data_IF_663280332232
#
_entry.id   IF_663280332232
#
_cell.length_a   1.000
_cell.length_b   1.000
_cell.length_c   1.000
_cell.angle_alpha   90.00
_cell.angle_beta   90.00
_cell.angle_gamma   90.00
#
_symmetry.space_group_name_H-M   'P 1'
#
loop_
_entity.id
_entity.type
_entity.pdbx_description
1 polymer ?
#
# COMPACT_ATOMS: atom_id res chain seq x y z
N UNK A 1 5.12 -30.11 -31.92
CA UNK A 1 4.85 -30.10 -30.28
C UNK A 1 5.90 -29.11 -30.17
N UNK A 2 5.14 -28.00 -29.08
CA UNK A 2 5.87 -27.02 -27.85
C UNK A 2 6.40 -27.64 -26.93
N UNK A 3 7.24 -27.38 -26.36
CA UNK A 3 8.05 -27.54 -24.73
C UNK A 3 8.55 -26.21 -24.28
N UNK A 4 7.74 -25.85 -23.13
CA UNK A 4 7.99 -25.15 -22.59
C UNK A 4 8.43 -25.68 -20.98
N UNK A 5 9.15 -24.71 -20.50
CA UNK A 5 10.11 -25.23 -19.24
C UNK A 5 10.85 -23.94 -18.23
N UNK A 6 11.61 -23.85 -17.61
CA UNK A 6 12.94 -23.31 -17.03
C UNK A 6 14.35 -23.53 -17.81
N UNK A 7 14.98 -22.93 -17.66
CA UNK A 7 16.69 -23.12 -17.61
C UNK A 7 17.03 -24.69 -17.98
N UNK A 8 16.36 -25.21 -16.42
CA UNK A 8 16.80 -26.52 -16.14
C UNK A 8 16.44 -27.44 -17.57
N UNK A 9 15.20 -26.85 -17.58
CA UNK A 9 14.63 -28.11 -18.98
C UNK A 9 16.06 -28.11 -19.87
N UNK A 10 16.70 -27.16 -20.07
CA UNK A 10 17.51 -26.85 -21.23
C UNK A 10 18.80 -28.05 -20.73
N UNK A 11 19.25 -28.58 -19.53
CA UNK A 11 19.97 -29.25 -18.69
C UNK A 11 19.33 -30.87 -19.73
N UNK A 12 18.61 -31.08 -19.19
CA UNK A 12 17.31 -32.25 -19.68
C UNK A 12 17.96 -32.61 -21.27
N UNK A 13 17.24 -31.69 -22.01
CA UNK A 13 17.85 -31.33 -23.53
C UNK A 13 19.31 -31.60 -23.94
N UNK A 14 19.92 -31.27 -23.16
CA UNK A 14 21.71 -31.23 -23.83
C UNK A 14 21.97 -33.19 -23.60
N UNK A 15 21.24 -34.03 -22.60
CA UNK A 15 21.77 -34.99 -22.25
C UNK A 15 21.81 -36.22 -23.47
N UNK A 16 20.62 -36.15 -24.19
CA UNK A 16 20.52 -36.90 -25.37
C UNK A 16 20.64 -36.42 -27.10
N UNK A 17 21.61 -36.28 -27.96
CA UNK A 17 21.42 -35.82 -28.73
C UNK A 17 20.38 -35.76 -30.06
N UNK A 18 19.76 -37.38 -29.83
CA UNK A 18 18.27 -37.28 -30.57
C UNK A 18 17.29 -36.27 -29.91
N UNK A 19 16.92 -36.41 -28.81
CA UNK A 19 15.98 -35.14 -27.79
C UNK A 19 16.36 -33.99 -28.85
N UNK A 20 17.64 -33.51 -28.49
CA UNK A 20 18.16 -31.83 -28.64
C UNK A 20 17.73 -31.95 -29.97
N UNK A 21 18.10 -32.79 -31.43
CA UNK A 21 17.77 -32.47 -32.71
C UNK A 21 16.29 -32.49 -32.73
N UNK A 22 15.39 -32.68 -31.91
CA UNK A 22 14.14 -32.49 -32.05
C UNK A 22 13.77 -31.45 -31.27
N UNK A 23 13.94 -30.83 -30.17
CA UNK A 23 13.12 -29.97 -30.02
C UNK A 23 14.10 -28.52 -30.52
N UNK A 24 15.38 -28.26 -31.11
CA UNK A 24 15.81 -27.44 -31.26
C UNK A 24 15.71 -27.00 -33.12
N UNK A 25 15.11 -28.13 -33.50
CA UNK A 25 14.81 -28.29 -35.20
C UNK A 25 13.84 -26.99 -35.46
N UNK A 26 12.97 -26.75 -34.85
CA UNK A 26 12.09 -24.84 -34.84
C UNK A 26 12.68 -23.99 -34.16
N UNK A 27 13.54 -23.91 -33.80
CA UNK A 27 14.67 -22.89 -32.42
C UNK A 27 13.95 -23.07 -31.17
N UNK A 28 14.63 -22.23 -30.31
CA UNK A 28 14.73 -22.10 -29.03
C UNK A 28 14.53 -20.56 -28.61
N UNK A 29 13.21 -20.53 -28.27
CA UNK A 29 13.23 -18.93 -27.48
C UNK A 29 13.08 -18.92 -26.17
N UNK A 30 14.18 -18.35 -25.93
CA UNK A 30 14.12 -17.83 -23.95
C UNK A 30 13.51 -16.41 -23.49
N UNK A 31 12.45 -16.66 -22.82
CA UNK A 31 11.94 -15.40 -22.56
C UNK A 31 12.82 -14.97 -21.36
N UNK A 32 13.21 -13.53 -21.23
CA UNK A 32 13.47 -13.22 -20.15
C UNK A 32 12.92 -11.62 -19.61
N UNK A 33 12.10 -11.76 -19.54
CA UNK A 33 11.14 -10.89 -19.18
C UNK A 33 11.13 -9.67 -20.49
N UNK A 34 10.33 -8.55 -20.18
CA UNK A 34 10.62 -7.74 -21.24
C UNK A 34 11.47 -6.69 -21.53
N UNK A 35 11.89 -6.39 -22.25
CA UNK A 35 13.06 -5.67 -22.53
C UNK A 35 13.36 -4.82 -23.45
N UNK A 36 12.24 -4.94 -24.30
CA UNK A 36 12.37 -3.89 -25.50
C UNK A 36 11.19 -2.55 -24.66
N UNK A 37 11.57 -1.52 -24.81
CA UNK A 37 11.18 -0.33 -23.99
C UNK A 37 10.02 0.12 -24.75
N UNK A 38 9.10 -0.13 -26.03
CA UNK A 38 8.00 0.29 -26.23
C UNK A 38 7.42 -0.98 -25.98
N UNK A 39 7.79 -2.64 -25.91
CA UNK A 39 6.69 -3.29 -25.41
C UNK A 39 6.61 -3.18 -23.59
N UNK A 40 7.83 -2.34 -22.99
CA UNK A 40 7.64 -2.28 -21.42
C UNK A 40 6.84 -1.05 -21.28
N UNK A 41 6.60 0.16 -22.10
CA UNK A 41 5.68 1.36 -22.25
C UNK A 41 4.71 1.00 -22.24
N UNK A 42 3.98 -0.44 -23.35
CA UNK A 42 2.47 -0.76 -23.52
C UNK A 42 2.58 -1.72 -22.62
N UNK A 43 2.94 -2.06 -21.67
CA UNK A 43 2.75 -2.91 -20.13
C UNK A 43 2.52 -2.22 -19.40
N UNK A 44 3.71 -0.96 -19.13
CA UNK A 44 2.85 -0.19 -18.31
C UNK A 44 1.61 0.46 -18.49
N UNK A 45 1.60 1.32 -19.80
CA UNK A 45 0.06 1.32 -20.15
C UNK A 45 -1.57 0.65 -19.84
N UNK A 46 -0.73 -0.37 -20.22
CA UNK A 46 -2.29 -1.53 -19.65
C UNK A 46 -2.13 -1.73 -18.27
N UNK A 47 -1.10 -1.81 -17.56
CA UNK A 47 -1.06 -1.98 -15.83
C UNK A 47 -1.80 -0.47 -15.46
N UNK A 48 -1.40 0.66 -16.17
CA UNK A 48 -2.47 1.87 -15.31
C UNK A 48 -3.54 2.08 -15.24
N UNK A 49 -4.10 0.74 -16.22
CA UNK A 49 -5.57 1.14 -16.17
C UNK A 49 -6.34 0.60 -14.81
N UNK A 50 -5.45 -0.41 -14.79
CA UNK A 50 -5.55 -1.14 -13.38
C UNK A 50 -5.45 -0.15 -11.87
N UNK A 51 -5.35 1.29 -12.35
CA UNK A 51 -5.03 2.17 -10.78
C UNK A 51 -6.44 2.34 -10.69
N UNK A 52 -6.39 2.15 -8.96
CA UNK A 52 -7.76 2.56 -8.77
C UNK A 52 -8.08 3.47 -7.12
N UNK A 53 -6.39 4.31 -7.30
CA UNK A 53 -6.15 5.65 -6.30
C UNK A 53 -7.02 6.74 -6.92
N UNK A 54 -7.57 7.75 -5.79
CA UNK A 54 -8.07 8.67 -6.12
C UNK A 54 -7.45 9.73 -6.90
N UNK A 55 -6.57 10.26 -6.42
CA UNK A 55 -5.34 10.46 -7.06
C UNK A 55 -4.29 10.26 -7.91
N UNK A 56 -4.93 8.74 -8.66
CA UNK A 56 -4.31 8.38 -9.49
C UNK A 56 -4.33 9.04 -11.15
N UNK A 57 -2.61 8.83 -11.59
CA UNK A 57 -2.20 8.89 -13.08
C UNK A 57 -1.47 8.43 -13.80
N UNK A 58 -1.43 8.18 -15.04
CA UNK A 58 -0.74 6.79 -15.87
C UNK A 58 0.41 7.03 -15.25
N UNK A 59 0.96 5.87 -15.39
CA UNK A 59 2.69 6.23 -14.46
C UNK A 59 3.43 6.85 -15.24
N UNK A 60 4.28 7.83 -14.95
CA UNK A 60 5.11 8.96 -15.89
C UNK A 60 6.74 8.12 -15.84
N UNK A 61 7.07 8.34 -16.97
CA UNK A 61 8.40 8.32 -17.26
C UNK A 61 9.48 7.51 -16.33
N UNK A 62 9.44 8.29 -14.94
CA UNK A 62 10.69 7.82 -14.18
C UNK A 62 10.07 6.96 -12.89
N UNK A 63 8.67 6.74 -13.34
CA UNK A 63 8.29 5.78 -12.34
C UNK A 63 7.74 3.97 -13.16
N UNK A 64 7.89 4.29 -14.39
CA UNK A 64 8.11 3.03 -15.10
C UNK A 64 9.49 2.90 -15.68
N UNK A 65 10.75 3.56 -15.85
CA UNK A 65 11.60 2.81 -15.29
C UNK A 65 11.94 2.59 -13.82
N UNK A 66 11.39 2.87 -12.74
CA UNK A 66 11.53 3.09 -11.63
C UNK A 66 10.90 1.16 -11.27
N UNK A 67 9.68 1.16 -11.83
CA UNK A 67 9.32 -0.02 -11.80
C UNK A 67 9.87 -1.14 -12.90
N UNK A 68 10.50 -1.10 -13.71
CA UNK A 68 11.47 -1.73 -14.58
C UNK A 68 12.72 -2.37 -14.02
N UNK A 69 13.51 -1.50 -13.03
CA UNK A 69 14.58 -1.68 -12.56
C UNK A 69 14.46 -2.21 -11.23
N UNK A 70 13.26 -2.42 -10.41
CA UNK A 70 12.98 -3.18 -9.61
C UNK A 70 12.60 -4.60 -9.95
N UNK A 71 11.80 -4.63 -11.17
CA UNK A 71 11.13 -5.95 -11.67
C UNK A 71 12.08 -6.72 -12.64
N UNK A 72 13.16 -6.10 -13.38
CA UNK A 72 14.01 -6.27 -14.14
C UNK A 72 13.05 -6.47 -15.35
N UNK A 73 11.72 -6.02 -15.50
CA UNK A 73 11.03 -6.55 -16.57
C UNK A 73 9.90 -7.36 -16.47
N UNK A 74 10.30 -8.57 -15.50
CA UNK A 74 9.81 -9.62 -15.18
C UNK A 74 8.28 -9.27 -14.47
N UNK A 75 7.22 -9.59 -15.49
CA UNK A 75 5.56 -8.84 -14.88
C UNK A 75 5.14 -9.53 -13.92
N UNK A 76 5.59 -10.85 -13.66
CA UNK A 76 5.31 -11.52 -12.42
C UNK A 76 5.75 -10.91 -11.01
N UNK A 77 6.76 -9.85 -10.85
CA UNK A 77 7.51 -9.44 -9.92
C UNK A 77 6.72 -7.87 -10.19
N UNK A 78 6.70 -7.20 -11.45
CA UNK A 78 6.07 -6.13 -11.67
C UNK A 78 4.46 -5.47 -11.16
N UNK A 79 3.16 -6.75 -11.71
CA UNK A 79 2.29 -6.18 -11.21
C UNK A 79 1.95 -6.63 -9.66
N UNK A 80 2.76 -7.56 -8.81
CA UNK A 80 2.67 -7.88 -7.73
C UNK A 80 3.46 -6.63 -6.90
N UNK A 81 4.35 -5.86 -7.18
CA UNK A 81 5.00 -4.68 -6.77
C UNK A 81 3.84 -3.79 -7.18
N UNK A 82 3.30 -3.17 -7.96
CA UNK A 82 2.27 -2.23 -8.96
C UNK A 82 0.95 -2.19 -6.98
N UNK A 83 0.60 -3.25 -7.21
CA UNK A 83 -0.19 -3.71 -6.64
C UNK A 83 -0.18 -3.06 -5.17
N UNK A 84 0.78 -4.10 -4.52
CA UNK A 84 1.55 -3.54 -3.13
C UNK A 84 1.52 -1.90 -2.69
N UNK A 85 2.15 -1.65 -4.12
CA UNK A 85 2.05 0.07 -3.90
C UNK A 85 0.79 1.13 -3.89
N UNK A 86 -0.40 0.34 -4.68
CA UNK A 86 -1.37 1.06 -4.45
C UNK A 86 -2.25 0.41 -3.17
N UNK A 87 -2.37 -0.42 -2.23
CA UNK A 87 -2.38 -0.70 -1.46
C UNK A 87 -1.46 -0.29 -0.07
N UNK A 88 0.00 0.00 -0.10
CA UNK A 88 0.66 1.06 0.93
C UNK A 88 -0.02 2.43 0.33
N UNK A 89 0.16 3.02 -0.62
CA UNK A 89 -0.66 4.33 -1.05
C UNK A 89 -2.38 4.79 -0.11
N UNK A 90 -2.71 3.58 -0.51
CA UNK A 90 -4.28 4.04 0.27
C UNK A 90 -4.30 3.61 1.92
N UNK A 91 -3.54 2.91 2.21
CA UNK A 91 -3.12 3.05 3.46
C UNK A 91 -2.22 3.86 4.32
N UNK A 92 -1.54 4.50 3.82
CA UNK A 92 -0.70 6.10 3.92
C UNK A 92 -1.93 7.64 3.62
N UNK A 93 -3.17 7.13 2.91
CA UNK A 93 -3.60 8.33 2.51
C UNK A 93 -3.17 9.25 1.89
N UNK A 94 -1.76 8.87 1.04
CA UNK A 94 -1.41 9.41 -0.40
C UNK A 94 -2.10 9.45 -1.43
N UNK A 95 -2.87 8.40 -1.50
CA UNK A 95 -3.35 8.12 -2.79
C UNK A 95 -2.93 8.44 -4.16
N UNK A 96 -1.48 8.14 -4.35
CA UNK A 96 -0.74 8.56 -5.23
C UNK A 96 0.30 7.45 -5.39
N UNK A 97 0.97 6.86 -6.72
CA UNK A 97 2.23 6.34 -6.75
C UNK A 97 3.29 7.57 -6.84
N UNK A 98 4.46 7.30 -6.50
CA UNK A 98 5.59 7.44 -6.67
C UNK A 98 6.60 6.66 -6.76
N UNK A 99 8.19 7.00 -7.43
CA UNK A 99 9.11 6.18 -7.35
C UNK A 99 9.53 5.94 -6.51
N UNK A 100 9.44 6.94 -5.00
CA UNK A 100 9.79 6.09 -3.74
C UNK A 100 8.46 5.77 -3.19
N UNK A 101 7.55 5.37 -2.94
CA UNK A 101 6.58 4.38 -2.29
C UNK A 101 7.14 3.08 -3.33
N UNK A 102 7.29 2.90 -4.23
CA UNK A 102 7.89 1.59 -5.34
C UNK A 102 8.44 0.81 -4.76
N UNK A 103 9.78 1.81 -3.95
CA UNK A 103 11.42 1.49 -4.08
C UNK A 103 10.93 0.93 -1.91
N UNK A 104 10.74 1.59 -1.55
CA UNK A 104 9.96 1.40 0.22
C UNK A 104 9.20 0.10 -0.28
N UNK A 105 8.11 0.25 -0.72
CA UNK A 105 7.25 -1.39 -0.58
C UNK A 105 8.12 -2.57 -1.08
N UNK A 106 9.21 -2.58 -2.30
CA UNK A 106 9.74 -3.29 -2.79
C UNK A 106 11.12 -3.56 -1.56
N UNK A 107 11.65 -2.77 -0.88
CA UNK A 107 12.54 -3.10 -0.08
C UNK A 107 11.90 -3.32 1.38
N UNK A 108 10.57 -3.53 2.05
CA UNK A 108 10.16 -3.70 3.00
C UNK A 108 9.50 -5.16 2.71
N UNK A 109 8.46 -5.29 1.75
CA UNK A 109 7.91 -6.52 1.46
C UNK A 109 8.52 -7.43 0.29
N UNK A 110 9.40 -7.45 -0.86
CA UNK A 110 10.37 -7.92 -1.59
C UNK A 110 11.48 -7.93 -1.21
N UNK A 111 12.00 -8.05 -0.06
CA UNK A 111 13.78 -7.80 -0.21
C UNK A 111 13.96 -9.15 -0.51
N UNK A 112 13.08 -10.56 -0.55
CA UNK A 112 13.68 -12.12 -0.16
C UNK A 112 13.70 -12.02 -2.00
N UNK A 113 13.37 -11.04 -2.81
CA UNK A 113 13.40 -11.13 -4.22
C UNK A 113 14.81 -10.70 -4.53
N UNK A 114 15.87 -9.70 -3.89
CA UNK A 114 16.41 -8.76 -4.29
C UNK A 114 17.80 -10.01 -4.99
N UNK A 115 18.14 -10.83 -4.18
CA UNK A 115 19.55 -11.96 -4.57
C UNK A 115 19.15 -12.45 -6.01
N UNK A 116 17.89 -12.91 -5.80
CA UNK A 116 17.45 -13.42 -7.95
C UNK A 116 17.38 -12.35 -8.61
N UNK A 117 16.57 -11.40 -8.34
CA UNK A 117 16.83 -10.29 -9.07
C UNK A 117 18.32 -9.54 -9.45
N UNK A 118 19.44 -9.81 -8.58
CA UNK A 118 20.72 -9.26 -8.74
C UNK A 118 20.98 -10.31 -9.80
N UNK A 119 20.45 -11.43 -9.45
CA UNK A 119 21.20 -13.10 -10.82
C UNK A 119 20.79 -12.70 -12.01
N UNK A 120 20.11 -12.30 -12.20
CA UNK A 120 19.41 -11.48 -13.25
C UNK A 120 19.67 -10.69 -13.81
N UNK A 121 20.47 -9.38 -13.22
CA UNK A 121 20.76 -8.53 -13.60
C UNK A 121 22.17 -8.48 -13.96
N UNK A 122 22.62 -9.28 -13.58
CA UNK A 122 24.03 -9.84 -14.19
C UNK A 122 24.24 -10.51 -15.03
N UNK A 123 23.01 -10.98 -15.56
CA UNK A 123 22.97 -11.90 -16.78
C UNK A 123 23.73 -13.44 -17.01
N UNK A 124 24.62 -13.50 -15.39
CA UNK A 124 25.66 -14.70 -15.50
C UNK A 124 24.25 -15.66 -15.35
N UNK A 125 24.51 -17.03 -16.34
CA UNK A 125 24.08 -18.03 -16.64
C UNK A 125 24.27 -18.90 -15.11
N UNK A 126 25.63 -19.01 -14.53
CA UNK A 126 25.53 -19.77 -13.04
C UNK A 126 24.88 -19.16 -12.18
N UNK A 127 24.82 -17.56 -12.07
CA UNK A 127 24.14 -17.29 -10.85
C UNK A 127 22.93 -17.35 -11.02
N UNK A 128 22.16 -17.04 -12.47
CA UNK A 128 20.74 -17.39 -12.36
C UNK A 128 20.32 -18.61 -12.65
N UNK A 129 21.16 -19.79 -12.39
CA UNK A 129 20.98 -21.21 -12.40
C UNK A 129 20.63 -21.64 -10.58
N UNK A 130 21.29 -20.91 -10.11
CA UNK A 130 21.47 -21.07 -8.69
C UNK A 130 19.40 -20.94 -7.65
N UNK A 131 19.00 -19.97 -8.63
CA UNK A 131 17.40 -19.31 -8.21
C UNK A 131 16.75 -20.05 -8.98
N UNK A 132 16.57 -21.16 -10.03
CA UNK A 132 16.18 -21.33 -11.41
C UNK A 132 14.66 -22.26 -10.31
N UNK A 133 15.34 -23.18 -8.98
CA UNK A 133 14.21 -23.88 -8.25
C UNK A 133 13.63 -23.09 -7.90
N UNK A 134 14.32 -21.91 -7.19
CA UNK A 134 13.24 -21.23 -6.21
C UNK A 134 12.19 -20.09 -6.57
N UNK A 135 12.67 -19.66 -8.52
CA UNK A 135 11.76 -18.73 -8.69
C UNK A 135 10.36 -19.27 -9.00
N UNK A 136 9.57 -20.39 -8.96
CA UNK A 136 8.85 -21.37 -9.34
C UNK A 136 7.77 -21.11 -8.30
N UNK A 137 7.96 -21.62 -7.21
CA UNK A 137 7.40 -21.96 -5.95
C UNK A 137 7.22 -20.57 -4.64
N UNK A 138 8.44 -20.53 -4.70
CA UNK A 138 9.02 -19.33 -3.08
C UNK A 138 8.40 -18.18 -4.01
N UNK A 139 8.13 -17.93 -5.16
CA UNK A 139 8.02 -16.44 -5.61
C UNK A 139 6.23 -16.22 -5.46
N UNK A 140 5.66 -17.54 -5.56
CA UNK A 140 4.12 -17.51 -5.24
C UNK A 140 3.58 -17.79 -3.66
N UNK A 141 4.14 -17.97 -2.94
CA UNK A 141 4.01 -18.36 -1.93
C UNK A 141 4.31 -16.64 -1.03
N UNK A 142 5.83 -16.24 -1.19
CA UNK A 142 6.11 -15.02 -0.83
C UNK A 142 4.96 -13.76 -1.81
N UNK A 143 4.70 -13.62 -2.77
CA UNK A 143 3.58 -12.76 -2.94
C UNK A 143 2.12 -13.67 -2.36
N UNK A 144 1.72 -14.53 -2.37
CA UNK A 144 0.36 -14.93 -1.76
C UNK A 144 0.53 -14.13 -0.25
N UNK A 145 1.68 -14.79 0.92
CA UNK A 145 1.47 -14.19 1.88
C UNK A 145 1.65 -12.62 2.02
N UNK A 146 2.39 -11.95 0.97
CA UNK A 146 2.45 -10.33 1.34
C UNK A 146 1.12 -10.06 0.87
N UNK A 147 0.57 -10.72 0.02
CA UNK A 147 -1.02 -10.33 -0.51
C UNK A 147 -1.87 -10.63 0.76
N UNK A 148 -1.83 -11.38 1.30
CA UNK A 148 -3.11 -11.75 2.09
C UNK A 148 -2.32 -10.90 3.53
N UNK A 149 -1.17 -10.63 4.17
CA UNK A 149 -0.59 -9.80 5.04
C UNK A 149 -1.78 -8.04 4.50
N UNK A 150 -1.07 -7.50 3.41
CA UNK A 150 -1.47 -6.19 2.71
C UNK A 150 -3.22 -6.39 2.70
N UNK A 151 -4.12 -7.33 2.22
CA UNK A 151 -5.27 -7.20 2.64
C UNK A 151 -5.81 -7.26 4.06
N UNK A 152 -4.91 -8.02 4.67
CA UNK A 152 -5.03 -8.37 6.07
C UNK A 152 -5.60 -6.69 7.06
N UNK A 153 -4.18 -6.36 6.77
CA UNK A 153 -4.18 -4.75 7.18
C UNK A 153 -4.86 -3.46 6.40
N UNK A 154 -5.26 -3.86 5.31
CA UNK A 154 -6.80 -3.13 4.63
C UNK A 154 -7.97 -2.96 5.14
N UNK A 155 -7.99 -4.19 5.79
CA UNK A 155 -9.35 -4.85 6.29
C UNK A 155 -9.88 -4.37 7.37
N UNK A 156 -8.63 -4.61 8.22
CA UNK A 156 -8.37 -4.06 9.57
C UNK A 156 -8.34 -2.72 9.63
N UNK A 157 -7.36 -1.97 8.81
CA UNK A 157 -7.71 0.24 9.26
C UNK A 157 -9.34 0.09 8.67
N UNK A 158 -9.89 -0.73 8.03
CA UNK A 158 -11.48 -0.12 7.26
C UNK A 158 -12.09 -0.49 7.99
N UNK A 159 -12.22 -1.64 8.98
CA UNK A 159 -13.21 -1.87 10.13
C UNK A 159 -13.02 -0.83 10.98
N UNK A 160 -11.89 -0.57 11.51
CA UNK A 160 -11.50 0.88 13.07
C UNK A 160 -11.99 1.82 11.98
N UNK A 161 -12.05 2.47 10.58
CA UNK A 161 -12.60 3.60 9.86
C UNK A 161 -14.07 3.54 10.40
N UNK A 162 -14.62 2.53 10.14
CA UNK A 162 -16.03 2.11 9.86
C UNK A 162 -16.91 1.86 11.43
N UNK A 163 -16.14 1.49 11.77
CA UNK A 163 -16.24 1.96 13.53
C UNK A 163 -16.32 3.02 14.16
N UNK A 164 -15.15 4.01 13.79
CA UNK A 164 -14.81 5.32 14.31
C UNK A 164 -15.63 6.14 13.67
N UNK A 165 -16.64 5.80 12.04
CA UNK A 165 -17.51 6.66 11.10
C UNK A 165 -19.20 6.67 12.01
N UNK A 166 -19.03 5.30 12.42
CA UNK A 166 -20.46 4.75 13.72
C UNK A 166 -20.56 5.42 14.72
N UNK A 167 -19.66 5.35 15.70
CA UNK A 167 -19.33 5.98 16.92
C UNK A 167 -19.58 7.48 16.61
N UNK A 168 -18.88 8.20 15.95
CA UNK A 168 -19.39 9.65 15.61
C UNK A 168 -20.55 10.32 15.21
N UNK A 169 -21.41 9.30 14.10
CA UNK A 169 -22.84 9.55 13.92
C UNK A 169 -23.77 9.45 14.95
N UNK A 170 -23.60 8.39 15.49
CA UNK A 170 -23.91 7.99 16.88
C UNK A 170 -23.66 9.13 18.47
N UNK A 171 -22.79 9.46 18.84
CA UNK A 171 -22.34 10.98 19.09
C UNK A 171 -22.89 11.69 18.73
N UNK A 172 -23.09 12.10 17.41
CA UNK A 172 -23.16 13.45 17.50
C UNK A 172 -24.94 13.21 17.34
N UNK A 173 -25.52 12.11 17.17
CA UNK A 173 -27.25 12.59 17.05
C UNK A 173 -27.43 12.22 18.46
N UNK A 174 -26.69 11.97 19.49
CA UNK A 174 -26.51 11.87 21.16
C UNK A 174 -27.12 13.43 21.56
N UNK A 175 -25.71 14.30 21.20
CA UNK A 175 -25.28 15.74 21.68
C UNK A 175 -26.37 16.04 21.32
N UNK A 176 -27.44 16.08 19.81
CA UNK A 176 -27.97 17.04 19.76
C UNK A 176 -29.25 16.44 20.16
N UNK A 177 -29.73 15.50 20.46
CA UNK A 177 -30.75 15.52 21.48
C UNK A 177 -30.47 16.34 22.92
N UNK A 178 -29.07 16.23 23.39
CA UNK A 178 -28.99 16.93 24.56
C UNK A 178 -29.29 17.93 24.27
N UNK A 179 -29.37 18.82 23.25
CA UNK A 179 -29.54 20.22 23.04
C UNK A 179 -28.39 21.05 22.72
N UNK A 180 -27.71 20.44 21.81
CA UNK A 180 -25.89 20.97 21.14
C UNK A 180 -26.11 21.09 19.85
N UNK A 181 -26.30 22.40 19.46
CA UNK A 181 -26.03 22.64 17.81
C UNK A 181 -25.37 22.01 16.77
N UNK A 182 -26.38 21.05 15.96
CA UNK A 182 -25.46 20.06 15.08
C UNK A 182 -24.35 20.13 14.45
N UNK A 183 -24.13 21.93 13.69
CA UNK A 183 -22.60 22.16 13.69
C UNK A 183 -21.26 22.23 14.56
N UNK A 184 -21.85 22.37 15.81
CA UNK A 184 -20.94 22.86 16.92
C UNK A 184 -21.03 20.93 17.27
N UNK A 185 -21.91 19.66 17.24
CA UNK A 185 -21.67 18.73 17.75
C UNK A 185 -20.67 18.56 16.33
N UNK A 186 -20.67 18.24 15.29
CA UNK A 186 -19.90 17.87 14.53
C UNK A 186 -18.27 18.04 14.46
N UNK A 187 -18.05 19.13 14.58
CA UNK A 187 -16.88 20.22 14.98
C UNK A 187 -16.05 19.20 15.95
N UNK A 188 -16.85 19.17 17.79
CA UNK A 188 -16.19 19.11 18.48
C UNK A 188 -16.33 17.45 18.65
N UNK A 189 -16.65 16.44 17.99
CA UNK A 189 -16.73 14.73 17.89
C UNK A 189 -15.00 14.83 16.79
N UNK A 190 -15.44 15.66 16.37
CA UNK A 190 -14.29 15.20 14.69
C UNK A 190 -12.83 15.67 15.71
N UNK A 191 -12.88 17.17 17.04
CA UNK A 191 -11.56 17.11 17.11
C UNK A 191 -12.10 16.04 18.18
N UNK A 192 -12.76 15.68 19.36
CA UNK A 192 -12.36 14.38 20.51
C UNK A 192 -11.72 13.41 20.41
N UNK A 193 -12.56 12.99 18.58
CA UNK A 193 -11.85 11.56 17.72
C UNK A 193 -10.36 11.79 17.41
N UNK A 194 -9.88 12.86 17.07
CA UNK A 194 -8.45 13.28 16.74
C UNK A 194 -7.57 13.12 17.67
N UNK A 195 -8.04 13.30 18.99
CA UNK A 195 -7.41 13.40 19.90
C UNK A 195 -7.40 12.44 20.98
N UNK A 196 -8.53 11.46 20.86
CA UNK A 196 -8.53 9.94 21.48
C UNK A 196 -9.15 9.31 20.52
N UNK A 197 -8.52 8.68 19.63
CA UNK A 197 -8.98 7.75 18.71
C UNK A 197 -9.74 6.63 19.23
N UNK A 198 -9.30 5.90 19.87
CA UNK A 198 -9.52 4.65 20.64
C UNK A 198 -10.91 5.08 22.36
N UNK A 199 -11.47 6.34 21.88
CA UNK A 199 -12.30 6.61 22.99
C UNK A 199 -13.80 6.07 22.80
N UNK A 200 -14.69 5.55 23.16
CA UNK A 200 -16.10 5.04 23.38
C UNK A 200 -17.13 6.38 22.84
N UNK A 201 -18.03 5.59 22.42
CA UNK A 201 -19.09 6.54 22.07
C UNK A 201 -19.75 7.20 23.03
N UNK A 202 -19.65 6.67 24.28
CA UNK A 202 -19.81 7.85 26.11
C UNK A 202 -18.64 9.02 26.57
N UNK A 203 -17.29 8.50 26.75
CA UNK A 203 -16.76 8.95 26.18
C UNK A 203 -16.11 10.16 25.36
N UNK A 204 -16.67 10.38 24.25
CA UNK A 204 -16.75 11.23 23.01
C UNK A 204 -17.76 12.47 23.93
N UNK A 205 -18.99 11.89 23.80
CA UNK A 205 -20.14 12.45 24.36
C UNK A 205 -19.64 13.05 25.44
N UNK A 206 -19.68 12.52 26.71
CA UNK A 206 -19.00 13.25 27.68
C UNK A 206 -17.38 14.17 27.81
N UNK A 207 -17.01 14.42 27.11
CA UNK A 207 -16.06 15.45 26.67
C UNK A 207 -16.32 16.41 25.79
N UNK A 208 -16.89 16.00 24.97
CA UNK A 208 -17.56 17.00 24.01
C UNK A 208 -18.71 18.08 24.99
N UNK A 209 -19.41 17.74 25.88
CA UNK A 209 -20.58 18.02 26.53
C UNK A 209 -19.53 19.08 27.91
N UNK A 210 -18.69 18.15 28.67
CA UNK A 210 -17.48 18.97 29.17
C UNK A 210 -16.97 19.99 28.85
N UNK A 211 -16.61 19.85 27.35
CA UNK A 211 -16.06 21.61 26.78
C UNK A 211 -17.20 22.43 26.26
N UNK A 212 -17.91 21.69 26.08
CA UNK A 212 -18.94 22.91 25.79
C UNK A 212 -20.18 23.79 26.52
N UNK A 213 -20.04 22.68 27.48
CA UNK A 213 -20.76 23.93 28.70
C UNK A 213 -19.63 24.43 29.49
N UNK A 214 -18.31 24.13 29.87
CA UNK A 214 -17.18 24.84 30.07
C UNK A 214 -16.64 26.02 29.20
N UNK A 215 -16.54 26.19 28.48
CA UNK A 215 -17.06 27.51 27.40
C UNK A 215 -18.24 28.18 27.19
N UNK A 216 -18.82 27.59 27.36
CA UNK A 216 -20.51 28.88 27.47
C UNK A 216 -20.37 29.13 29.15
N UNK A 217 -19.93 29.10 30.33
CA UNK A 217 -19.95 28.99 31.41
C UNK A 217 -18.56 30.01 31.86
N UNK A 218 -17.68 30.48 30.80
CA UNK A 218 -16.56 30.91 30.82
C UNK A 218 -17.49 32.03 30.00
N UNK A 219 -18.27 32.19 29.14
CA UNK A 219 -18.45 33.29 27.75
C UNK A 219 -19.84 34.09 29.11
N UNK A 220 -20.25 33.25 29.92
CA UNK A 220 -21.24 33.88 30.73
C UNK A 220 -21.15 34.28 31.97
N UNK A 221 -19.63 34.29 32.26
CA UNK A 221 -19.06 35.21 33.12
C UNK A 221 -18.88 36.27 33.62
N UNK A 222 -19.12 37.07 34.52
CA UNK A 222 -19.11 38.89 34.72
C UNK A 222 -17.27 39.15 34.04
N UNK A 223 -17.53 40.41 33.82
CA UNK A 223 -16.49 40.70 32.98
C UNK A 223 -15.03 40.93 33.78
N UNK A 224 -15.19 41.00 35.28
CA UNK A 224 -14.68 40.76 36.20
C UNK A 224 -13.57 39.90 36.81
N UNK A 225 -14.12 38.57 36.45
CA UNK A 225 -13.54 36.82 36.34
C UNK A 225 -12.74 36.51 35.23
N UNK A 226 -13.13 37.25 34.29
CA UNK A 226 -12.69 36.82 32.79
C UNK A 226 -11.11 37.12 32.89
N UNK A 227 -10.70 38.12 33.56
CA UNK A 227 -8.74 38.60 33.54
C UNK A 227 -7.70 38.16 34.43
N UNK A 228 -8.61 37.10 35.45
CA UNK A 228 -8.30 36.02 36.32
C UNK A 228 -7.81 34.70 35.53
N UNK A 229 -9.05 34.15 34.89
CA UNK A 229 -9.03 33.15 34.14
C UNK A 229 -7.91 32.56 32.64
N UNK A 230 -7.45 33.93 32.34
CA UNK A 230 -6.55 34.04 31.65
C UNK A 230 -5.17 34.61 31.77
N UNK A 231 -4.46 34.37 33.09
CA UNK A 231 -3.53 34.37 33.92
C UNK A 231 -3.14 32.86 34.26
N UNK A 232 -4.10 32.22 34.48
CA UNK A 232 -3.69 30.61 35.15
C UNK A 232 -3.12 30.12 33.84
N UNK A 233 -3.53 30.28 32.89
CA UNK A 233 -3.05 29.35 31.51
C UNK A 233 -2.08 29.80 30.78
N UNK A 234 -0.94 30.90 31.51
CA UNK A 234 0.39 30.81 30.91
C UNK A 234 1.70 30.20 31.48
N UNK A 235 1.03 29.72 32.75
CA UNK A 235 2.62 29.19 33.92
C UNK A 235 2.13 27.79 33.94
N UNK A 236 1.94 27.06 32.78
CA UNK A 236 2.23 25.40 32.92
C UNK A 236 3.05 25.32 31.63
N UNK A 237 4.68 25.08 31.79
CA UNK A 237 5.51 24.67 31.25
C UNK A 237 5.52 23.58 30.84
#
# INVERSE_FOLDING_TARGET
>A
MIVSGTLRAERLFRQTLRLARRISSQGVIVWRGIRNPDDWNRFCGVLSKYQWLANGHPLSSPERTCLWTLSQGLPGVAVPLYQLAQYSAVATKREALSCQLLKAVFNEKMHALKPILRAIRSGKKAAMMKYDDILGDTLKEIVADMKAEAMHNLFYDSAIRHDRMEIAADAVSSLIVTGIPQEVAHSMVALVQKQYPEATREQVCHEVCLRYYSTRESALAPAKNRRQASAEVVTVD
#
